data_IF_382560375406
#
_entry.id   IF_382560375406
#
_cell.length_a   1.000
_cell.length_b   1.000
_cell.length_c   1.000
_cell.angle_alpha   90.00
_cell.angle_beta   90.00
_cell.angle_gamma   90.00
#
_symmetry.space_group_name_H-M   'P 1'
#
loop_
_entity.id
_entity.type
_entity.pdbx_description
1 polymer ?
#
# COMPACT_ATOMS: atom_id res chain seq x y z
N UNK A 1 21.57 16.71 15.63
CA UNK A 1 20.86 17.12 15.13
C UNK A 1 19.60 16.13 14.20
N UNK A 2 20.12 14.68 13.85
CA UNK A 2 19.27 14.12 13.51
C UNK A 2 18.72 13.02 14.87
N UNK A 3 19.29 12.60 15.82
CA UNK A 3 18.25 12.20 16.88
C UNK A 3 17.75 13.11 17.34
N UNK A 4 17.46 14.82 17.33
CA UNK A 4 16.22 15.81 17.86
C UNK A 4 15.50 15.45 16.93
N UNK A 5 15.53 15.48 15.50
CA UNK A 5 14.71 15.23 14.47
C UNK A 5 13.81 13.62 14.47
N UNK A 6 14.61 12.67 15.17
CA UNK A 6 13.89 11.65 15.21
C UNK A 6 12.89 11.36 16.61
N UNK A 7 13.60 12.26 17.44
CA UNK A 7 12.30 12.43 18.48
C UNK A 7 11.25 13.14 18.50
N UNK A 8 11.25 14.32 17.48
CA UNK A 8 10.18 14.80 16.95
C UNK A 8 9.15 14.26 16.24
N UNK A 9 10.02 13.35 14.98
CA UNK A 9 9.49 12.07 14.44
C UNK A 9 8.59 11.29 14.95
N UNK A 10 9.19 10.49 16.24
CA UNK A 10 8.58 9.07 16.92
C UNK A 10 7.05 9.89 17.72
N UNK A 11 7.78 11.54 18.80
CA UNK A 11 6.40 12.18 19.57
C UNK A 11 5.28 12.24 18.37
N UNK A 12 5.56 12.91 17.26
CA UNK A 12 4.56 12.78 15.74
C UNK A 12 3.77 11.47 15.78
N UNK A 13 4.60 10.28 15.86
CA UNK A 13 3.60 9.43 15.31
C UNK A 13 3.06 8.40 16.75
N UNK A 14 3.44 8.55 17.82
CA UNK A 14 3.08 8.58 18.95
C UNK A 14 1.81 8.90 19.43
N UNK A 15 1.30 10.19 18.97
CA UNK A 15 0.62 10.90 18.40
C UNK A 15 -0.38 10.50 17.64
N UNK A 16 -0.64 9.65 16.75
CA UNK A 16 -0.75 9.06 15.18
C UNK A 16 -1.56 8.20 15.76
N UNK A 17 -0.68 6.98 16.38
CA UNK A 17 -0.68 5.57 17.07
C UNK A 17 -1.72 5.74 17.84
N UNK A 18 -2.17 6.92 18.74
CA UNK A 18 -2.92 7.06 19.71
C UNK A 18 -4.82 7.28 18.97
N UNK A 19 -4.29 7.96 18.09
CA UNK A 19 -5.70 8.45 17.14
C UNK A 19 -5.96 7.48 16.32
N UNK A 20 -5.47 6.69 15.81
CA UNK A 20 -5.68 5.32 15.51
C UNK A 20 -6.62 3.96 16.58
N UNK A 21 -5.61 4.18 17.22
CA UNK A 21 -6.17 3.11 18.46
C UNK A 21 -7.41 3.47 18.91
N UNK A 22 -7.55 4.80 19.03
CA UNK A 22 -8.92 5.54 19.68
C UNK A 22 -10.10 5.41 18.46
N UNK A 23 -9.69 5.69 17.11
CA UNK A 23 -10.38 5.32 16.29
C UNK A 23 -10.79 3.99 16.12
N UNK A 24 -9.71 2.81 16.01
CA UNK A 24 -10.09 1.87 15.85
C UNK A 24 -11.29 0.87 16.38
N UNK A 25 -11.02 1.53 18.21
CA UNK A 25 -11.56 1.16 18.88
C UNK A 25 -13.32 1.72 18.94
N UNK A 26 -13.68 2.33 18.00
CA UNK A 26 -15.12 3.09 17.59
C UNK A 26 -15.89 1.98 16.92
N UNK A 27 -14.58 1.08 15.76
CA UNK A 27 -15.17 0.59 14.87
C UNK A 27 -15.63 -0.55 15.02
N UNK A 28 -16.29 -1.06 14.01
CA UNK A 28 -16.92 -2.91 14.40
C UNK A 28 -16.43 -3.94 13.36
N UNK A 29 -15.92 -4.74 13.44
CA UNK A 29 -15.54 -5.56 12.47
C UNK A 29 -16.36 -6.45 11.93
N UNK A 30 -16.67 -6.49 10.74
CA UNK A 30 -17.57 -7.74 10.13
C UNK A 30 -17.49 -8.66 10.36
N UNK A 31 -18.64 -9.48 10.45
CA UNK A 31 -19.04 -10.63 10.94
C UNK A 31 -18.77 -11.40 9.50
N UNK A 32 -18.41 -13.03 10.23
CA UNK A 32 -18.68 -13.87 9.10
C UNK A 32 -17.34 -13.88 8.59
N UNK A 33 -15.98 -13.62 9.25
CA UNK A 33 -14.81 -13.42 8.46
C UNK A 33 -13.66 -14.19 9.38
N UNK A 34 -13.39 -14.94 8.63
CA UNK A 34 -12.19 -15.65 9.28
C UNK A 34 -10.77 -15.48 9.12
N UNK A 35 -9.93 -15.09 10.50
CA UNK A 35 -8.39 -14.29 10.47
C UNK A 35 -7.88 -15.81 10.65
N UNK A 36 -6.70 -15.92 10.14
CA UNK A 36 -5.49 -16.40 10.65
C UNK A 36 -4.05 -15.36 10.43
N UNK A 37 -3.75 -16.10 11.62
CA UNK A 37 -2.42 -14.12 12.04
C UNK A 37 -1.10 -15.13 12.05
N UNK A 38 -0.56 -13.60 11.75
CA UNK A 38 0.95 -14.01 12.39
C UNK A 38 2.31 -14.96 11.77
N UNK A 39 1.61 -14.72 9.95
CA UNK A 39 2.46 -15.73 9.17
C UNK A 39 3.86 -15.29 9.12
N UNK A 40 4.80 -15.68 9.11
CA UNK A 40 6.48 -15.40 9.06
C UNK A 40 6.57 -15.75 7.87
N UNK A 41 6.37 -14.21 7.27
CA UNK A 41 6.87 -14.42 5.62
C UNK A 41 8.33 -14.46 5.52
N UNK A 42 9.55 -14.42 6.01
CA UNK A 42 11.47 -14.97 6.30
C UNK A 42 11.31 -15.44 7.79
N UNK A 43 12.52 -16.26 7.96
CA UNK A 43 12.59 -16.91 9.02
C UNK A 43 13.33 -16.88 9.86
N UNK A 44 13.79 -14.90 9.89
CA UNK A 44 14.33 -14.68 11.08
C UNK A 44 13.97 -13.99 12.26
N UNK A 45 12.71 -14.23 12.63
CA UNK A 45 11.75 -13.93 13.41
C UNK A 45 11.38 -12.09 13.77
N UNK A 46 11.55 -11.72 12.94
CA UNK A 46 11.85 -10.74 12.95
C UNK A 46 9.94 -9.65 13.18
N UNK A 47 9.35 -9.12 14.36
CA UNK A 47 8.52 -9.03 14.43
C UNK A 47 7.42 -8.24 13.11
N UNK A 48 8.09 -7.06 12.00
CA UNK A 48 7.53 -6.93 10.88
C UNK A 48 7.81 -7.85 10.04
N UNK A 49 8.21 -9.30 10.09
CA UNK A 49 8.36 -10.18 8.74
C UNK A 49 7.08 -10.67 9.05
N UNK A 50 6.07 -10.33 9.42
CA UNK A 50 4.97 -11.25 9.46
C UNK A 50 3.39 -10.05 8.76
N UNK A 51 2.36 -11.42 8.34
CA UNK A 51 1.39 -10.88 7.31
C UNK A 51 0.26 -11.75 8.39
N UNK A 52 -0.85 -11.12 7.98
CA UNK A 52 -2.35 -12.10 8.27
C UNK A 52 -3.19 -12.48 7.03
N UNK A 53 -4.11 -13.06 7.06
CA UNK A 53 -5.06 -13.51 6.26
C UNK A 53 -6.20 -13.72 6.34
N UNK A 54 -7.10 -12.83 5.40
CA UNK A 54 -8.80 -12.44 6.21
C UNK A 54 -9.87 -13.25 4.79
N UNK A 55 -10.76 -13.63 5.21
CA UNK A 55 -11.78 -14.18 4.25
C UNK A 55 -12.81 -14.15 5.01
N UNK A 56 -13.98 -14.62 3.82
CA UNK A 56 -14.90 -14.96 4.17
C UNK A 56 -15.17 -16.15 4.90
N UNK A 57 -15.91 -16.66 5.95
CA UNK A 57 -15.89 -17.87 6.27
C UNK A 57 -16.79 -19.00 5.46
N UNK A 58 -18.10 -18.18 4.87
CA UNK A 58 -18.84 -18.89 3.87
C UNK A 58 -18.55 -18.20 2.54
N UNK A 59 -17.86 -19.66 1.70
CA UNK A 59 -17.90 -19.20 0.54
C UNK A 59 -17.70 -19.88 -0.68
N UNK A 60 -17.89 -20.24 -1.69
CA UNK A 60 -17.99 -21.18 -2.86
C UNK A 60 -16.46 -21.09 -3.57
N UNK A 61 -16.03 -21.84 -3.75
CA UNK A 61 -14.47 -22.26 -4.67
C UNK A 61 -13.47 -21.04 -4.06
N UNK A 62 -12.75 -20.88 -5.37
CA UNK A 62 -11.67 -19.72 -4.73
C UNK A 62 -11.93 -18.12 -5.07
N UNK A 63 -11.61 -17.62 -4.05
CA UNK A 63 -12.05 -16.55 -4.11
C UNK A 63 -10.59 -15.24 -4.41
N UNK A 64 -10.98 -14.32 -5.04
CA UNK A 64 -9.83 -13.43 -5.47
C UNK A 64 -9.49 -12.79 -4.43
N UNK A 65 -7.47 -12.12 -4.73
CA UNK A 65 -6.94 -11.91 -3.96
C UNK A 65 -6.58 -10.68 -3.77
N UNK A 66 -6.58 -10.08 -3.05
CA UNK A 66 -6.05 -8.84 -2.40
C UNK A 66 -4.83 -8.69 -1.79
N UNK A 67 -3.74 -7.96 -2.24
CA UNK A 67 -2.83 -7.90 -1.51
C UNK A 67 -2.63 -6.40 -0.74
N UNK A 68 -2.54 -6.08 0.76
CA UNK A 68 -2.65 -4.78 1.28
C UNK A 68 -1.35 -4.38 1.81
N UNK A 69 -0.65 -3.04 1.45
CA UNK A 69 0.54 -2.54 2.01
C UNK A 69 0.08 -1.53 3.17
N UNK A 70 0.20 -1.47 3.87
CA UNK A 70 -0.44 -0.65 5.04
C UNK A 70 0.79 0.69 4.90
N UNK A 71 -0.08 2.20 5.44
CA UNK A 71 0.85 3.49 5.02
C UNK A 71 1.71 3.48 6.03
N UNK A 72 1.79 5.19 6.98
CA UNK A 72 2.22 5.39 8.15
C UNK A 72 3.50 6.44 8.06
N UNK A 73 3.90 6.90 6.74
CA UNK A 73 5.08 7.47 6.61
C UNK A 73 6.25 6.48 6.68
N UNK A 74 6.20 5.63 6.14
CA UNK A 74 7.55 4.62 5.94
C UNK A 74 8.36 4.28 7.76
N UNK A 75 7.65 5.10 8.68
CA UNK A 75 7.90 4.91 9.99
C UNK A 75 7.15 4.32 10.85
N UNK A 76 5.67 4.28 10.97
CA UNK A 76 4.54 3.93 11.66
C UNK A 76 4.00 2.78 11.49
N UNK A 77 3.11 2.35 12.03
CA UNK A 77 2.40 0.91 11.75
C UNK A 77 2.87 -0.09 11.66
N UNK A 78 2.20 -0.99 11.33
CA UNK A 78 2.19 -2.74 11.19
C UNK A 78 1.08 -2.81 10.66
N UNK A 79 0.96 -4.70 10.21
CA UNK A 79 -0.82 -5.05 9.61
C UNK A 79 -1.83 -4.53 10.41
N UNK A 80 -1.46 -4.54 11.42
CA UNK A 80 -2.86 -4.22 12.57
C UNK A 80 -3.78 -2.55 12.20
N UNK A 81 -2.25 -2.06 11.58
CA UNK A 81 -3.27 -0.38 11.34
C UNK A 81 -4.19 -0.68 9.97
N UNK A 82 -4.29 -1.68 9.23
CA UNK A 82 -5.21 -1.43 8.32
C UNK A 82 -5.93 -2.82 8.52
N UNK A 83 -5.87 -3.36 9.44
CA UNK A 83 -6.89 -4.78 9.82
C UNK A 83 -8.45 -4.16 9.52
N UNK A 84 -8.79 -3.21 10.12
CA UNK A 84 -10.17 -3.21 9.90
C UNK A 84 -10.73 -3.00 7.99
N UNK A 85 -9.91 -2.24 7.97
CA UNK A 85 -9.88 -1.77 5.84
C UNK A 85 -9.56 -3.28 5.13
N UNK A 86 -8.83 -4.17 5.87
CA UNK A 86 -8.74 -5.48 4.85
C UNK A 86 -9.79 -6.26 5.28
N UNK A 87 -10.27 -6.63 6.49
CA UNK A 87 -11.74 -7.45 6.94
C UNK A 87 -12.85 -6.73 6.57
N UNK A 88 -12.98 -5.05 5.67
CA UNK A 88 -13.73 -4.94 5.04
C UNK A 88 -13.95 -5.15 3.69
N UNK A 89 -12.71 -5.37 2.89
CA UNK A 89 -12.61 -6.06 2.25
C UNK A 89 -12.92 -7.45 1.99
N UNK A 90 -12.32 -7.97 2.59
CA UNK A 90 -12.90 -9.64 2.64
C UNK A 90 -14.26 -9.73 2.84
N UNK A 91 -14.73 -9.08 3.79
CA UNK A 91 -16.66 -8.85 4.09
C UNK A 91 -16.89 -9.02 2.10
N UNK A 92 -16.23 -8.06 1.45
CA UNK A 92 -16.91 -8.15 -0.05
C UNK A 92 -16.29 -9.37 -1.09
N UNK A 93 -16.07 -10.58 -0.46
CA UNK A 93 -15.74 -11.72 -1.03
C UNK A 93 -14.69 -11.88 -1.88
N UNK A 94 -13.68 -11.37 -1.11
CA UNK A 94 -12.42 -11.22 -1.50
C UNK A 94 -11.51 -11.96 -0.31
N UNK A 95 -10.45 -12.58 -0.88
CA UNK A 95 -9.25 -13.00 -0.03
C UNK A 95 -7.73 -11.89 0.45
N UNK A 96 -7.88 -11.98 1.63
CA UNK A 96 -6.62 -10.61 1.56
C UNK A 96 -5.94 -10.92 2.41
N UNK A 97 -4.09 -10.75 1.99
CA UNK A 97 -2.87 -10.65 2.79
C UNK A 97 -2.51 -9.34 3.07
N UNK A 98 -2.47 -9.18 4.33
CA UNK A 98 -2.11 -8.17 5.17
C UNK A 98 -0.69 -8.45 5.45
N UNK A 99 0.01 -7.37 4.91
CA UNK A 99 1.69 -7.25 5.15
C UNK A 99 1.86 -6.53 6.70
N UNK A 100 2.68 -7.33 7.45
CA UNK A 100 3.77 -6.05 7.63
C UNK A 100 5.09 -5.59 7.08
N UNK A 101 5.68 -4.68 7.10
CA UNK A 101 7.24 -4.58 6.89
C UNK A 101 7.76 -3.88 7.46
N UNK A 102 9.56 -3.92 7.56
CA UNK A 102 10.70 -3.08 8.51
C UNK A 102 10.42 -1.68 8.00
N UNK A 103 10.47 -0.97 9.10
CA UNK A 103 10.24 0.56 9.25
C UNK A 103 11.70 1.54 9.36
N UNK A 104 12.02 2.44 8.36
CA UNK A 104 12.73 3.16 8.44
C UNK A 104 12.59 4.11 10.40
N UNK A 105 13.37 4.72 10.61
CA UNK A 105 15.08 4.49 10.33
C UNK A 105 15.82 3.21 10.18
N UNK A 106 15.44 1.90 10.76
CA UNK A 106 16.15 1.12 10.46
C UNK A 106 16.48 0.26 9.90
N UNK A 107 15.47 0.35 8.89
CA UNK A 107 15.89 0.42 7.12
C UNK A 107 15.41 1.49 6.29
N UNK A 108 15.96 1.17 5.19
CA UNK A 108 15.76 2.34 4.14
C UNK A 108 14.30 2.05 3.16
N UNK A 109 14.05 3.02 2.42
CA UNK A 109 12.56 2.58 1.59
C UNK A 109 12.81 1.95 0.51
N UNK A 110 14.76 1.26 0.18
CA UNK A 110 14.39 0.35 -1.10
C UNK A 110 14.52 -0.84 -0.04
N UNK A 111 15.01 -0.80 0.94
CA UNK A 111 14.85 -2.63 2.15
C UNK A 111 13.39 -2.62 2.19
N UNK A 112 12.68 -1.78 3.27
CA UNK A 112 11.00 -1.87 2.52
C UNK A 112 10.81 -2.68 1.59
N UNK A 113 10.78 -2.23 0.24
CA UNK A 113 10.98 -3.16 -1.00
C UNK A 113 11.02 -4.10 -0.84
N UNK A 114 12.20 -4.45 -0.90
CA UNK A 114 12.56 -5.98 -0.45
C UNK A 114 11.61 -6.58 -0.07
N UNK A 115 11.60 -6.45 1.97
CA UNK A 115 10.44 -6.65 2.73
C UNK A 115 9.16 -7.23 1.80
N UNK A 116 8.40 -6.30 1.36
CA UNK A 116 7.09 -6.39 0.20
C UNK A 116 7.52 -7.15 -0.40
N UNK A 117 8.39 -7.07 -1.52
CA UNK A 117 8.61 -8.35 -2.51
C UNK A 117 9.22 -9.55 -1.85
N UNK A 118 9.95 -10.09 -0.74
CA UNK A 118 9.50 -10.99 0.06
C UNK A 118 8.38 -12.03 0.66
N UNK A 119 7.46 -10.54 1.24
CA UNK A 119 6.09 -11.25 1.52
C UNK A 119 5.74 -11.86 0.36
N UNK A 120 5.23 -11.19 -0.87
CA UNK A 120 4.91 -11.52 -2.45
C UNK A 120 5.13 -12.75 -2.44
N UNK A 121 6.14 -13.01 -2.33
CA UNK A 121 7.07 -13.92 -3.05
C UNK A 121 6.76 -15.23 -1.62
N UNK A 122 6.25 -15.32 -0.34
CA UNK A 122 6.04 -16.17 0.21
C UNK A 122 4.88 -16.35 -0.17
N UNK A 123 3.26 -15.43 -0.48
CA UNK A 123 2.20 -15.50 -0.44
C UNK A 123 2.22 -16.07 -2.27
N UNK A 124 2.90 -16.28 -2.51
CA UNK A 124 3.14 -17.20 -3.73
C UNK A 124 3.22 -18.81 -3.87
N UNK A 125 4.22 -18.82 -3.06
CA UNK A 125 4.66 -20.40 -2.57
C UNK A 125 3.60 -20.48 -1.80
N UNK A 126 2.68 -19.96 -1.42
CA UNK A 126 2.14 -20.67 0.24
C UNK A 126 0.78 -20.17 -0.18
N UNK A 127 0.48 -19.84 -1.47
CA UNK A 127 -1.46 -19.16 -1.96
C UNK A 127 -2.23 -20.48 -1.90
N UNK A 128 -1.67 -21.74 -1.78
CA UNK A 128 -2.66 -23.34 -2.27
C UNK A 128 -3.09 -22.98 -0.54
N UNK A 129 -2.60 -23.19 -0.17
CA UNK A 129 -3.11 -23.06 1.70
C UNK A 129 -4.38 -22.57 1.84
N UNK A 130 -4.98 -21.43 1.09
CA UNK A 130 -5.93 -20.49 0.75
C UNK A 130 -6.92 -21.02 0.03
N UNK A 131 -8.23 -20.39 0.23
CA UNK A 131 -8.74 -20.79 -0.52
C UNK A 131 -9.05 -18.91 -1.84
N UNK A 132 -7.58 -19.20 -2.68
CA UNK A 132 -6.98 -18.54 -3.52
C UNK A 132 -7.29 -18.69 -5.14
N UNK A 133 -7.62 -17.43 -5.43
CA UNK A 133 -7.51 -17.96 -7.11
C UNK A 133 -6.11 -17.15 -7.79
N UNK A 134 -4.93 -17.92 -8.03
CA UNK A 134 -3.97 -17.29 -8.62
C UNK A 134 -4.10 -16.26 -10.19
N UNK A 135 -4.93 -16.18 -10.58
CA UNK A 135 -5.32 -15.51 -11.66
C UNK A 135 -6.14 -14.10 -11.43
N UNK A 136 -6.17 -13.83 -10.19
CA UNK A 136 -7.33 -12.73 -9.65
C UNK A 136 -6.77 -12.07 -8.57
N UNK A 137 -5.63 -11.43 -8.66
CA UNK A 137 -4.60 -10.38 -7.83
C UNK A 137 -4.30 -9.06 -7.99
N UNK A 138 -5.16 -8.65 -7.14
CA UNK A 138 -4.99 -7.13 -6.59
C UNK A 138 -3.91 -6.04 -5.90
N UNK A 139 -3.05 -5.48 -6.14
CA UNK A 139 -2.67 -4.93 -5.47
C UNK A 139 -2.75 -3.57 -4.78
N UNK A 140 -2.92 -3.49 -3.43
CA UNK A 140 -3.99 -2.41 -2.79
C UNK A 140 -2.73 -1.79 -1.84
N UNK A 141 -2.41 -0.09 -1.68
CA UNK A 141 -1.52 0.54 -0.26
C UNK A 141 -2.25 2.08 -0.41
N UNK A 142 -1.58 2.53 0.98
CA UNK A 142 -2.26 3.52 0.98
C UNK A 142 -1.21 4.63 1.68
N UNK A 143 -0.90 5.85 1.35
CA UNK A 143 -0.28 6.56 1.70
C UNK A 143 1.58 6.36 1.42
N UNK A 144 2.33 5.77 2.17
CA UNK A 144 3.30 5.21 2.28
C UNK A 144 2.86 4.22 1.32
N UNK A 145 2.35 3.32 2.19
CA UNK A 145 2.18 1.64 1.86
C UNK A 145 1.48 1.94 -0.17
N UNK A 146 1.11 3.12 -0.16
CA UNK A 146 0.61 3.19 -1.82
C UNK A 146 1.76 3.45 -2.40
N UNK A 147 2.65 4.09 -2.07
CA UNK A 147 3.78 4.37 -3.24
C UNK A 147 4.71 2.89 -2.93
N UNK A 148 5.21 2.01 -1.89
CA UNK A 148 5.29 0.78 -1.60
C UNK A 148 4.89 0.14 -2.48
N UNK A 149 3.54 -0.14 -2.66
CA UNK A 149 2.36 -0.91 -3.84
C UNK A 149 2.96 -0.43 -5.05
N UNK A 150 2.92 1.44 -5.58
CA UNK A 150 3.15 1.58 -6.91
C UNK A 150 4.61 1.35 -7.22
N UNK A 151 5.46 1.33 -6.41
CA UNK A 151 7.01 0.76 -6.87
C UNK A 151 7.13 -0.81 -7.14
N UNK A 152 6.28 -1.72 -6.36
CA UNK A 152 5.71 -3.03 -6.34
C UNK A 152 5.24 -3.79 -7.68
N UNK A 153 4.27 -3.09 -8.04
CA UNK A 153 3.56 -2.81 -9.36
C UNK A 153 4.68 -2.94 -10.78
N UNK A 154 5.52 -1.90 -10.08
CA UNK A 154 6.42 -1.57 -11.53
C UNK A 154 7.27 -3.02 -11.54
N UNK A 155 7.75 -2.86 -10.17
CA UNK A 155 8.67 -4.23 -9.95
C UNK A 155 8.26 -5.83 -10.45
N UNK A 156 6.88 -5.76 -10.95
CA UNK A 156 6.07 -7.42 -11.15
C UNK A 156 6.56 -7.03 -12.96
N UNK A 157 6.67 -6.04 -13.40
CA UNK A 157 6.81 -6.02 -15.33
C UNK A 157 8.07 -5.40 -15.52
N UNK A 158 9.09 -5.28 -14.62
CA UNK A 158 10.25 -5.03 -14.87
C UNK A 158 11.31 -5.77 -13.95
N UNK A 159 12.67 -6.46 -14.80
CA UNK A 159 13.62 -7.08 -14.81
C UNK A 159 14.35 -5.69 -14.32
N UNK A 160 14.65 -4.91 -15.13
CA UNK A 160 15.84 -3.62 -15.00
C UNK A 160 15.46 -2.86 -13.24
N UNK A 161 14.42 -2.92 -12.99
CA UNK A 161 13.97 -2.28 -11.56
C UNK A 161 14.52 -3.52 -10.60
N UNK A 162 13.79 -4.15 -10.95
CA UNK A 162 13.90 -5.42 -9.91
C UNK A 162 15.84 -5.25 -9.16
N UNK A 163 16.62 -5.69 -10.36
CA UNK A 163 18.11 -5.36 -10.08
C UNK A 163 18.48 -4.29 -9.70
N UNK A 164 18.10 -3.06 -9.64
CA UNK A 164 18.35 -1.73 -9.40
C UNK A 164 18.24 -1.86 -8.15
N UNK A 165 16.52 -2.32 -7.60
CA UNK A 165 16.20 -2.33 -5.94
C UNK A 165 17.19 -3.90 -5.41
N UNK A 166 17.54 -4.54 -6.06
CA UNK A 166 17.65 -5.73 -5.46
C UNK A 166 16.72 -6.71 -4.74
N UNK A 167 15.88 -6.93 -5.71
CA UNK A 167 14.90 -7.62 -5.53
C UNK A 167 14.77 -8.70 -6.26
N UNK A 168 14.61 -10.12 -5.86
CA UNK A 168 14.39 -10.81 -6.72
C UNK A 168 12.87 -11.19 -7.75
N UNK A 169 12.86 -12.25 -8.55
CA UNK A 169 11.39 -12.44 -9.16
C UNK A 169 9.90 -13.18 -7.96
N UNK A 170 9.08 -12.20 -7.62
CA UNK A 170 8.28 -12.80 -6.76
C UNK A 170 7.17 -13.29 -7.51
N UNK A 171 7.49 -13.73 -8.90
CA UNK A 171 6.42 -14.52 -9.32
C UNK A 171 4.85 -14.62 -9.34
N UNK A 172 4.57 -13.17 -9.32
CA UNK A 172 2.92 -12.78 -9.23
C UNK A 172 2.56 -11.98 -10.35
N UNK A 173 1.56 -12.37 -10.75
CA UNK A 173 1.06 -10.70 -12.03
C UNK A 173 -0.02 -9.74 -11.17
N UNK A 174 -0.45 -8.82 -11.24
CA UNK A 174 -1.14 -8.12 -10.76
C UNK A 174 -2.25 -7.76 -11.94
N UNK A 175 -3.77 -8.07 -12.02
CA UNK A 175 -4.59 -7.71 -12.87
C UNK A 175 -4.88 -5.93 -12.70
N UNK A 176 -5.15 -5.38 -11.51
CA UNK A 176 -4.61 -4.20 -11.27
C UNK A 176 -4.30 -3.81 -10.10
N UNK A 177 -4.16 -2.54 -9.82
CA UNK A 177 -3.62 -1.85 -8.46
C UNK A 177 -4.99 -0.78 -8.09
N UNK A 178 -4.66 -0.65 -6.39
CA UNK A 178 -5.59 0.59 -5.63
C UNK A 178 -4.93 1.38 -4.91
N UNK A 179 -4.77 2.47 -5.18
CA UNK A 179 -3.50 3.39 -4.74
C UNK A 179 -4.15 4.62 -4.20
N UNK A 180 -4.13 4.21 -2.75
CA UNK A 180 -4.93 5.41 -2.00
C UNK A 180 -3.95 6.04 -1.23
N UNK A 181 -4.38 7.63 -2.20
CA UNK A 181 -3.35 9.06 -1.52
C UNK A 181 -1.94 8.61 -1.72
N UNK A 182 -1.36 7.93 -2.64
CA UNK A 182 -0.42 7.04 -2.71
C UNK A 182 0.77 8.69 -2.83
N UNK A 183 2.02 8.47 -1.81
CA UNK A 183 3.52 9.67 -2.18
C UNK A 183 4.14 9.05 -3.74
N UNK A 184 4.03 9.50 -4.79
CA UNK A 184 4.75 9.51 -5.85
C UNK A 184 5.68 10.21 -6.21
N UNK A 185 5.97 11.34 -5.16
CA UNK A 185 7.24 12.41 -5.61
C UNK A 185 7.90 12.23 -3.97
N UNK A 186 9.08 11.85 -4.21
CA UNK A 186 9.86 12.10 -3.11
C UNK A 186 11.05 13.35 -2.95
N UNK A 187 11.26 13.59 -4.39
CA UNK A 187 12.45 14.88 -4.75
C UNK A 187 11.36 15.96 -4.74
N UNK A 188 11.15 16.59 -3.19
CA UNK A 188 10.41 17.59 -3.17
C UNK A 188 11.17 18.72 -1.93
N UNK A 189 11.35 19.91 -2.02
CA UNK A 189 11.85 20.41 -0.66
C UNK A 189 11.27 19.85 0.15
N UNK A 190 12.10 19.50 1.86
CA UNK A 190 11.55 18.86 2.91
C UNK A 190 11.13 17.66 2.89
N UNK A 191 11.52 16.72 1.94
CA UNK A 191 11.89 15.31 2.00
C UNK A 191 13.16 14.89 1.93
N UNK A 192 13.76 15.89 1.08
CA UNK A 192 15.47 15.14 0.75
C UNK A 192 15.90 15.45 1.88
N UNK A 193 16.33 16.55 3.16
CA UNK A 193 16.71 16.73 4.20
C UNK A 193 16.83 15.91 4.75
N UNK A 194 16.58 15.80 6.72
CA UNK A 194 17.00 15.05 7.11
C UNK A 194 16.01 13.50 7.49
N UNK A 195 14.64 14.10 7.16
CA UNK A 195 13.65 12.61 6.66
C UNK A 195 14.24 12.21 5.44
N UNK A 196 14.40 12.34 4.15
CA UNK A 196 15.08 11.83 3.27
C UNK A 196 16.41 11.24 3.71
N UNK A 197 17.30 11.39 4.33
CA UNK A 197 18.36 10.38 4.99
C UNK A 197 17.80 9.52 5.86
N UNK A 198 16.84 9.45 6.52
CA UNK A 198 16.17 8.62 7.52
C UNK A 198 15.78 7.03 6.30
N UNK A 199 14.69 8.40 5.17
CA UNK A 199 14.37 7.23 4.13
C UNK A 199 15.04 6.64 3.05
N UNK A 200 15.87 7.36 2.74
CA UNK A 200 16.64 6.55 1.46
C UNK A 200 18.28 6.55 1.99
N UNK A 201 18.66 6.37 2.64
CA UNK A 201 20.19 6.69 3.45
C UNK A 201 20.73 7.72 3.57
N UNK A 202 21.68 7.52 3.67
CA UNK A 202 23.55 8.48 3.62
C UNK A 202 23.53 9.11 1.86
N UNK A 203 23.95 10.35 1.51
CA UNK A 203 24.06 10.39 0.33
C UNK A 203 24.80 10.00 -0.58
N UNK A 204 26.07 8.92 0.13
CA UNK A 204 26.63 8.07 -1.68
C UNK A 204 25.13 7.21 -1.87
N UNK A 205 24.04 6.56 -0.98
CA UNK A 205 22.91 5.66 -1.39
C UNK A 205 21.92 6.26 -2.04
N UNK A 206 21.93 7.45 -1.55
CA UNK A 206 20.96 8.23 -2.03
C UNK A 206 21.14 8.57 -3.62
N UNK A 207 22.79 9.03 -4.25
CA UNK A 207 22.87 8.82 -5.55
C UNK A 207 22.46 7.94 -6.05
N UNK A 208 22.60 6.54 -5.46
CA UNK A 208 22.45 5.61 -6.45
C UNK A 208 20.49 5.16 -6.67
N UNK A 209 19.60 5.84 -6.03
CA UNK A 209 18.50 5.69 -5.53
C UNK A 209 17.80 7.29 -6.41
N UNK A 210 18.19 8.12 -6.34
CA UNK A 210 17.93 8.97 -6.93
C UNK A 210 17.23 9.14 -8.14
N UNK A 211 17.87 8.53 -9.05
CA UNK A 211 16.75 8.68 -10.72
C UNK A 211 15.35 7.84 -10.33
N UNK A 212 14.64 7.17 -9.46
CA UNK A 212 14.00 6.76 -8.91
C UNK A 212 13.00 7.15 -7.70
N UNK A 213 13.22 8.30 -7.38
CA UNK A 213 12.61 8.96 -6.28
C UNK A 213 11.25 9.69 -6.70
N UNK A 214 11.21 9.61 -7.76
CA UNK A 214 9.95 10.07 -8.78
C UNK A 214 9.56 8.80 -9.31
N UNK A 215 7.92 8.90 -9.56
CA UNK A 215 7.58 7.88 -10.49
C UNK A 215 7.69 8.13 -11.56
N UNK A 216 8.16 9.19 -12.28
CA UNK A 216 7.91 9.44 -13.91
C UNK A 216 9.55 8.95 -14.41
N UNK A 217 10.61 8.02 -13.90
CA UNK A 217 11.27 7.54 -14.08
C UNK A 217 11.30 6.00 -14.08
N UNK A 218 10.46 5.94 -12.86
CA UNK A 218 9.97 4.34 -12.49
C UNK A 218 8.78 3.77 -13.50
N UNK A 219 7.81 4.97 -14.54
CA UNK A 219 6.66 3.84 -14.99
C UNK A 219 8.04 3.63 -16.51
N UNK A 220 8.95 4.85 -17.12
CA UNK A 220 9.28 4.30 -17.93
C UNK A 220 10.06 2.95 -18.29
N UNK A 221 10.61 2.23 -17.05
CA UNK A 221 10.91 0.94 -17.19
C UNK A 221 10.34 -0.18 -16.69
N UNK A 222 8.59 0.47 -16.47
CA UNK A 222 7.82 -0.56 -16.20
C UNK A 222 6.68 -0.65 -17.26
N UNK A 223 7.06 -1.17 -18.72
CA UNK A 223 6.20 -1.36 -19.86
C UNK A 223 5.36 -2.48 -19.30
N UNK A 224 3.84 -2.22 -19.45
CA UNK A 224 2.45 -3.11 -18.87
C UNK A 224 2.46 -2.87 -17.44
N UNK A 225 2.64 -2.02 -16.97
CA UNK A 225 1.98 -1.31 -14.99
C UNK A 225 0.65 -2.04 -15.51
N UNK A 226 -0.05 -2.80 -14.77
CA UNK A 226 -0.78 -3.29 -14.17
C UNK A 226 -2.11 -1.90 -14.38
N UNK A 227 -3.23 -1.95 -14.43
CA UNK A 227 -4.51 -1.03 -14.59
C UNK A 227 -4.72 -0.39 -13.08
N UNK A 228 -4.54 1.10 -13.23
CA UNK A 228 -4.30 1.25 -11.71
C UNK A 228 -5.74 2.57 -11.54
N UNK A 229 -6.23 2.22 -9.99
CA UNK A 229 -7.21 2.46 -9.67
C UNK A 229 -6.63 3.95 -8.54
N UNK A 230 -6.95 5.37 -8.53
CA UNK A 230 -6.41 6.15 -7.53
C UNK A 230 -7.39 7.01 -6.70
N UNK A 231 -7.18 7.01 -5.49
CA UNK A 231 -7.71 7.38 -4.78
C UNK A 231 -7.36 8.54 -3.91
N UNK A 232 -8.20 10.12 -3.60
CA UNK A 232 -7.73 10.94 -3.27
C UNK A 232 -9.09 12.21 -2.32
N UNK A 233 -8.93 12.56 -1.67
CA UNK A 233 -9.86 13.55 -1.71
C UNK A 233 -9.40 15.12 -1.29
N UNK A 234 -10.18 16.17 -1.45
CA UNK A 234 -9.80 17.74 -1.73
C UNK A 234 -9.74 18.06 -0.01
N UNK A 235 -9.51 17.35 1.01
CA UNK A 235 -8.84 17.60 2.53
C UNK A 235 -7.70 16.70 2.95
N UNK A 236 -7.19 16.26 1.78
CA UNK A 236 -5.96 15.37 1.71
C UNK A 236 -4.95 16.18 1.41
N UNK A 237 -4.28 17.64 2.19
CA UNK A 237 -3.60 18.06 1.95
C UNK A 237 -1.95 17.52 1.74
N UNK A 238 -2.14 16.30 2.32
CA UNK A 238 -0.73 15.63 1.88
C UNK A 238 -0.71 15.08 0.50
N UNK A 239 -1.45 14.20 0.09
CA UNK A 239 -1.26 13.35 -1.12
C UNK A 239 -2.08 13.99 -2.28
N UNK A 240 -2.76 14.86 -1.94
CA UNK A 240 -3.83 15.35 -2.98
C UNK A 240 -3.14 15.35 -4.82
N UNK A 241 -2.08 16.28 -4.27
CA UNK A 241 -1.69 16.84 -5.75
C UNK A 241 -0.67 15.92 -6.18
N UNK A 242 -0.09 15.05 -5.54
CA UNK A 242 0.81 14.02 -5.72
C UNK A 242 0.20 12.86 -6.58
N UNK A 243 -1.31 12.81 -5.63
CA UNK A 243 -1.78 11.36 -6.45
C UNK A 243 -2.94 12.07 -7.68
N UNK A 244 -3.12 13.35 -8.02
CA UNK A 244 -3.97 14.06 -9.19
C UNK A 244 -2.21 13.99 -9.97
N UNK A 245 -1.35 14.37 -9.90
CA UNK A 245 0.06 14.07 -10.77
C UNK A 245 0.65 12.92 -11.51
N UNK A 246 0.27 11.53 -10.16
CA UNK A 246 0.61 10.40 -10.58
C UNK A 246 -0.80 10.03 -11.68
N UNK A 247 -1.68 10.02 -11.40
CA UNK A 247 -3.00 9.95 -12.14
C UNK A 247 -2.65 10.63 -13.99
N UNK A 248 -2.55 12.13 -13.56
CA UNK A 248 -1.86 12.82 -15.40
C UNK A 248 -0.88 11.92 -15.70
N UNK A 249 -0.06 11.35 -15.26
CA UNK A 249 1.53 10.49 -15.43
C UNK A 249 0.92 9.57 -15.88
N UNK A 250 0.32 8.64 -15.25
CA UNK A 250 -0.37 7.44 -16.25
C UNK A 250 -0.91 7.44 -17.27
N UNK A 251 -2.06 8.69 -16.87
CA UNK A 251 -2.72 8.58 -18.74
C UNK A 251 -1.51 9.50 -19.63
N UNK A 252 -0.69 10.13 -19.38
CA UNK A 252 0.50 10.44 -20.58
C UNK A 252 1.05 9.06 -20.92
N UNK A 253 1.72 8.51 -20.27
CA UNK A 253 2.24 6.71 -20.38
C UNK A 253 1.50 5.63 -21.16
N UNK A 254 -0.33 6.18 -21.16
CA UNK A 254 -0.70 4.80 -21.30
C UNK A 254 -1.29 3.78 -21.01
N UNK A 255 -1.10 3.89 -19.60
CA UNK A 255 -1.78 3.01 -18.20
C UNK A 255 -2.94 3.48 -18.36
N UNK A 256 -3.46 2.28 -18.27
CA UNK A 256 -5.15 2.30 -17.91
C UNK A 256 -5.39 2.82 -16.27
N UNK A 257 -5.99 3.77 -16.19
CA UNK A 257 -6.09 4.32 -14.97
C UNK A 257 -7.70 4.89 -14.49
N UNK A 258 -7.93 4.97 -13.75
CA UNK A 258 -9.20 5.91 -13.08
C UNK A 258 -8.97 6.89 -11.71
N UNK A 259 -9.21 7.66 -11.53
CA UNK A 259 -9.26 8.70 -10.21
C UNK A 259 -10.60 8.95 -9.94
N UNK A 260 -10.59 8.33 -8.22
CA UNK A 260 -11.83 8.86 -7.10
C UNK A 260 -11.06 10.09 -6.98
N UNK A 261 -11.02 10.88 -7.18
CA UNK A 261 -11.14 12.46 -6.26
C UNK A 261 -12.32 13.41 -5.72
N UNK A 262 -12.36 12.73 -4.26
CA UNK A 262 -13.59 13.23 -3.63
C UNK A 262 -13.49 14.56 -3.63
N UNK A 263 -14.04 15.51 -3.73
CA UNK A 263 -14.78 16.63 -3.34
C UNK A 263 -15.08 16.94 -1.69
N UNK A 264 -16.00 17.91 -1.27
CA UNK A 264 -16.73 17.99 -0.20
C UNK A 264 -17.73 16.46 -0.39
N UNK A 265 -17.36 15.94 0.72
CA UNK A 265 -18.88 15.16 0.83
C UNK A 265 -19.58 15.19 2.05
N UNK A 266 -20.84 15.52 1.70
CA UNK A 266 -21.78 15.90 2.44
C UNK A 266 -21.26 17.32 3.10
N UNK A 267 -20.78 18.54 2.78
CA UNK A 267 -20.89 19.33 3.76
C UNK A 267 -18.79 18.98 4.04
N UNK A 268 -18.17 18.34 4.51
CA UNK A 268 -16.81 17.83 5.01
C UNK A 268 -15.82 17.38 4.22
N UNK A 269 -14.80 17.98 4.48
CA UNK A 269 -13.50 17.63 3.83
C UNK A 269 -13.25 16.23 4.24
N UNK A 270 -13.08 14.99 3.36
CA UNK A 270 -12.34 13.69 3.94
C UNK A 270 -10.98 14.02 4.30
N UNK A 271 -10.53 13.13 5.08
CA UNK A 271 -9.03 13.35 5.37
C UNK A 271 -8.43 12.73 4.82
N UNK A 272 -6.78 12.31 4.71
CA UNK A 272 -5.79 11.84 3.90
C UNK A 272 -6.52 10.62 4.51
N UNK A 273 -6.65 9.56 3.32
CA UNK A 273 -7.08 8.06 3.49
C UNK A 273 -7.94 7.77 4.09
N UNK A 274 -9.29 8.33 4.05
CA UNK A 274 -10.50 8.42 3.99
C UNK A 274 -10.99 6.93 4.47
N UNK A 275 -11.17 6.54 3.47
CA UNK A 275 -11.37 4.97 2.95
C UNK A 275 -10.82 3.69 3.78
N UNK A 276 -9.77 4.12 4.20
CA UNK A 276 -8.70 3.40 5.27
C UNK A 276 -9.11 3.57 6.93
N UNK A 277 -9.34 4.53 6.68
CA UNK A 277 -9.27 5.23 8.66
C UNK A 277 -10.69 5.08 8.75
N UNK A 278 -11.72 4.80 8.23
CA UNK A 278 -13.38 5.08 8.29
C UNK A 278 -13.85 4.43 7.15
N UNK A 279 -13.43 2.55 6.76
CA UNK A 279 -14.48 2.18 5.50
C UNK A 279 -15.75 1.58 5.84
N UNK A 280 -16.54 1.95 6.87
CA UNK A 280 -18.01 1.70 6.97
C UNK A 280 -18.59 3.68 6.97
N UNK A 281 -17.53 4.54 7.13
CA UNK A 281 -18.38 5.70 6.76
C UNK A 281 -19.30 5.87 5.87
N UNK A 282 -20.56 6.92 5.71
CA UNK A 282 -20.61 7.34 4.24
C UNK A 282 -20.03 7.62 2.91
N UNK A 283 -19.00 8.23 3.33
CA UNK A 283 -18.08 8.17 1.85
C UNK A 283 -16.87 6.97 1.84
N UNK A 284 -16.75 6.28 2.79
CA UNK A 284 -15.67 4.99 3.23
C UNK A 284 -16.53 3.86 1.99
N UNK A 285 -17.82 3.45 2.60
CA UNK A 285 -18.61 2.25 1.83
C UNK A 285 -18.31 2.33 0.79
N UNK A 286 -18.93 3.50 -0.12
CA UNK A 286 -19.63 3.56 -1.35
C UNK A 286 -17.67 3.69 -2.23
N UNK A 287 -16.91 4.22 -1.00
CA UNK A 287 -15.30 4.31 -1.79
C UNK A 287 -14.76 2.47 -2.28
N UNK A 288 -15.31 2.11 -0.67
CA UNK A 288 -14.61 0.37 -1.09
C UNK A 288 -15.16 -0.10 -2.17
N UNK A 289 -16.87 -0.16 -1.85
CA UNK A 289 -17.84 -0.72 -3.37
C UNK A 289 -17.21 -0.60 -4.46
N UNK A 290 -16.65 0.94 -4.73
CA UNK A 290 -15.58 0.95 -6.07
C UNK A 290 -14.50 0.76 -6.10
N UNK A 291 -13.55 0.53 -5.11
CA UNK A 291 -12.59 -0.82 -5.29
C UNK A 291 -13.04 -1.86 -5.43
N UNK A 292 -13.57 -2.36 -4.91
CA UNK A 292 -14.21 -4.28 -5.43
C UNK A 292 -14.58 -4.04 -6.66
N UNK A 293 -15.38 -3.33 -7.39
CA UNK A 293 -15.68 -3.24 -8.70
C UNK A 293 -14.46 -3.43 -9.64
N UNK A 294 -13.98 -2.22 -9.28
CA UNK A 294 -12.75 -2.04 -10.29
C UNK A 294 -11.72 -3.04 -10.12
N UNK A 295 -12.18 -4.00 -8.96
CA UNK A 295 -10.84 -5.14 -9.41
C UNK A 295 -11.60 -6.02 -10.10
N UNK A 296 -12.70 -6.79 -9.93
CA UNK A 296 -13.67 -7.64 -10.36
C UNK A 296 -14.05 -7.13 -12.04
N UNK A 297 -14.01 -5.94 -12.26
CA UNK A 297 -13.54 -5.31 -13.75
C UNK A 297 -12.47 -6.15 -15.11
N UNK A 298 -11.46 -6.39 -13.60
CA UNK A 298 -9.93 -6.43 -14.21
C UNK A 298 -9.77 -7.64 -14.05
N UNK A 299 -10.73 -8.34 -13.31
CA UNK A 299 -10.41 -10.68 -13.37
C UNK A 299 -11.19 -11.00 -14.68
N UNK A 300 -12.30 -10.11 -15.13
CA UNK A 300 -13.14 -11.01 -15.93
C UNK A 300 -12.56 -10.34 -17.40
N UNK A 301 -11.71 -9.64 -17.85
CA UNK A 301 -11.07 -9.21 -18.92
C UNK A 301 -9.82 -10.58 -19.72
#
# INVERSE_FOLDING_TARGET
MEQTLFKIYDKFWGVTEKKDAANHARQHLPEGIKEENDFAYLPDGHRYHLLDVYYPENHEGKLPVVIDVHGGGWMYGDKELNKIYCEYIAARGFLVFNMSYRLAPEVTVPEQLQDVCAALKWINENMDRFPADRNAIMLTGDSAGGQLSAYTAALSVSEPLRRHFDVEDFGLHFNCVTLTSPVAYMNVPGYMGAYGRMMWGEPPFQRCVKPYLNFDEIIDLAPGYPPALLITSSGDFMALKQTRALHELFMRKGVSTKLLDYPKYEGKNLPHVFAVLDPESSAGKPCMDTVAAFFREHIQA
#
